data_IF_734259841072
#
_entry.id   IF_734259841072
#
_cell.length_a   1.000
_cell.length_b   1.000
_cell.length_c   1.000
_cell.angle_alpha   90.00
_cell.angle_beta   90.00
_cell.angle_gamma   90.00
#
_symmetry.space_group_name_H-M   'P 1'
#
loop_
_entity.id
_entity.type
_entity.pdbx_description
1 polymer ?
#
# COMPACT_ATOMS: atom_id res chain seq x y z
N UNK A 1 -16.85 9.96 3.59
CA UNK A 1 -17.46 10.96 2.23
C UNK A 1 -16.09 11.98 2.36
N UNK A 2 -14.87 11.97 1.59
CA UNK A 2 -13.93 12.74 1.64
C UNK A 2 -13.81 13.63 0.87
N UNK A 3 -13.99 15.26 1.14
CA UNK A 3 -14.09 15.92 0.58
C UNK A 3 -12.69 16.27 0.36
N UNK A 4 -11.80 16.74 -0.72
CA UNK A 4 -10.20 17.47 -0.54
C UNK A 4 -10.29 18.53 -1.04
N UNK A 5 -10.38 19.70 -0.60
CA UNK A 5 -10.55 21.18 -0.87
C UNK A 5 -9.04 21.49 -1.60
N UNK A 6 -8.83 21.39 -2.78
CA UNK A 6 -7.46 22.01 -3.05
C UNK A 6 -6.58 21.46 -4.12
N UNK A 7 -5.57 22.56 -4.86
CA UNK A 7 -4.69 21.82 -5.63
C UNK A 7 -3.58 21.44 -4.96
N UNK A 8 -2.85 20.37 -4.90
CA UNK A 8 -1.65 19.81 -4.42
C UNK A 8 -0.53 19.75 -5.42
N UNK A 9 0.03 20.35 -5.24
CA UNK A 9 1.48 20.53 -6.10
C UNK A 9 3.00 20.08 -5.30
N UNK A 10 3.59 18.46 -6.26
CA UNK A 10 4.41 18.50 -5.61
C UNK A 10 5.76 18.66 -6.29
N UNK A 11 6.50 19.83 -6.06
CA UNK A 11 8.22 19.19 -6.37
C UNK A 11 9.14 18.67 -5.73
N UNK A 12 9.39 17.92 -6.70
CA UNK A 12 10.61 17.20 -6.67
C UNK A 12 11.78 17.50 -7.52
N UNK A 13 12.91 18.11 -6.75
CA UNK A 13 14.00 18.62 -7.73
C UNK A 13 13.90 19.52 -8.42
N UNK A 14 12.88 20.29 -9.29
CA UNK A 14 13.22 21.22 -10.43
C UNK A 14 12.50 20.87 -11.67
N UNK A 15 12.78 19.73 -11.54
CA UNK A 15 12.18 19.21 -13.57
C UNK A 15 11.21 18.21 -13.16
N UNK A 16 10.39 18.24 -11.96
CA UNK A 16 8.82 17.52 -12.16
C UNK A 16 7.85 17.77 -10.78
N UNK A 17 6.93 18.70 -11.55
CA UNK A 17 5.76 18.90 -10.34
C UNK A 17 4.73 18.03 -11.18
N UNK A 18 3.61 17.84 -9.90
CA UNK A 18 2.68 16.87 -9.62
C UNK A 18 1.20 17.76 -9.05
N UNK A 19 0.70 18.32 -10.19
CA UNK A 19 -0.70 19.14 -10.07
C UNK A 19 -1.63 17.93 -10.00
N UNK A 20 -2.56 18.25 -8.33
CA UNK A 20 -3.51 17.51 -8.30
C UNK A 20 -4.75 18.25 -8.01
N UNK A 21 -5.95 18.01 -8.80
CA UNK A 21 -6.79 18.71 -9.22
C UNK A 21 -7.85 18.12 -7.89
N UNK A 22 -8.84 19.17 -6.84
CA UNK A 22 -9.81 18.79 -6.17
C UNK A 22 -10.76 17.45 -6.40
N UNK A 23 -10.93 16.69 -6.08
CA UNK A 23 -11.98 15.50 -5.91
C UNK A 23 -12.77 15.09 -4.54
N UNK A 24 -13.55 14.02 -4.92
CA UNK A 24 -13.88 13.56 -3.52
C UNK A 24 -14.39 11.92 -4.12
N UNK A 25 -14.18 11.33 -3.38
CA UNK A 25 -14.57 9.83 -3.37
C UNK A 25 -15.42 9.50 -2.19
N UNK A 26 -16.38 8.50 -2.39
CA UNK A 26 -16.79 7.71 -0.82
C UNK A 26 -16.40 6.07 -0.65
N UNK A 27 -16.95 5.71 0.57
CA UNK A 27 -16.37 4.71 0.87
C UNK A 27 -16.88 3.75 0.19
N UNK A 28 -15.97 2.48 0.23
CA UNK A 28 -16.58 1.65 -0.47
C UNK A 28 -16.14 1.33 -2.11
N UNK A 29 -15.63 2.60 -2.69
CA UNK A 29 -15.39 2.52 -4.04
C UNK A 29 -14.00 2.22 -4.27
N UNK A 30 -14.45 1.45 -5.55
CA UNK A 30 -13.00 1.16 -5.94
C UNK A 30 -12.16 2.34 -7.28
N UNK A 31 -11.58 3.14 -7.01
CA UNK A 31 -10.22 3.90 -8.09
C UNK A 31 -9.39 3.28 -8.91
N UNK A 32 -9.64 3.25 -9.90
CA UNK A 32 -8.76 2.96 -11.08
C UNK A 32 -7.90 4.23 -11.73
N UNK A 33 -6.38 4.20 -11.35
CA UNK A 33 -5.73 5.57 -11.97
C UNK A 33 -5.22 5.32 -13.17
N UNK A 34 -5.52 5.72 -14.20
CA UNK A 34 -4.95 5.30 -15.37
C UNK A 34 -3.83 6.56 -15.75
N UNK A 35 -3.33 6.19 -16.94
CA UNK A 35 -2.22 7.34 -17.56
C UNK A 35 -0.89 6.25 -17.67
N UNK A 36 0.25 7.00 -18.57
CA UNK A 36 1.75 6.46 -18.44
C UNK A 36 1.81 6.19 -17.63
N UNK A 37 3.23 5.51 -18.04
CA UNK A 37 4.35 5.66 -16.86
C UNK A 37 5.00 6.96 -16.32
N UNK A 38 5.46 7.72 -15.53
CA UNK A 38 6.41 8.40 -15.15
C UNK A 38 4.70 9.41 -14.68
N UNK A 39 3.79 9.42 -14.89
CA UNK A 39 2.61 10.42 -14.88
C UNK A 39 2.28 10.79 -13.78
N UNK A 40 2.79 10.35 -12.58
CA UNK A 40 2.82 10.85 -11.00
C UNK A 40 1.67 9.57 -10.44
N UNK A 41 1.16 8.74 -10.55
CA UNK A 41 0.14 8.11 -9.89
C UNK A 41 1.12 6.96 -8.43
N UNK A 42 2.19 6.95 -8.44
CA UNK A 42 2.74 6.14 -7.49
C UNK A 42 2.76 7.32 -6.42
N UNK A 43 3.39 8.82 -6.87
CA UNK A 43 3.57 9.57 -5.99
C UNK A 43 2.32 10.22 -5.35
N UNK A 44 1.11 10.39 -6.22
CA UNK A 44 -0.23 10.75 -5.42
C UNK A 44 -0.45 9.47 -4.49
N UNK A 45 -0.40 8.29 -4.70
CA UNK A 45 -1.23 6.87 -3.72
C UNK A 45 -0.21 7.55 -2.34
N UNK A 46 1.23 7.48 -2.55
CA UNK A 46 2.05 8.00 -1.43
C UNK A 46 1.82 8.54 -0.75
N UNK A 47 1.59 9.90 -1.30
CA UNK A 47 0.98 11.21 -0.78
C UNK A 47 0.06 11.08 0.55
N UNK A 48 -1.45 10.30 -0.53
CA UNK A 48 -2.52 9.42 0.40
C UNK A 48 -2.69 9.08 1.72
N UNK A 49 -1.25 8.33 1.40
CA UNK A 49 -0.63 6.99 2.45
C UNK A 49 -0.02 7.45 3.69
N UNK A 50 0.36 9.17 3.32
CA UNK A 50 0.75 10.07 4.41
C UNK A 50 2.40 9.16 4.09
N UNK A 51 2.88 8.95 3.13
CA UNK A 51 4.79 8.46 2.67
C UNK A 51 5.40 10.06 2.39
N UNK A 52 4.87 10.28 1.81
CA UNK A 52 4.60 11.71 1.26
C UNK A 52 4.41 12.86 1.50
N UNK A 53 5.10 14.15 2.08
CA UNK A 53 4.34 15.30 1.99
C UNK A 53 4.31 15.95 1.01
N UNK A 54 3.30 16.77 0.71
CA UNK A 54 2.93 17.68 -0.10
C UNK A 54 4.01 18.95 0.00
N UNK A 55 4.11 19.74 -1.35
CA UNK A 55 4.57 21.19 -0.95
C UNK A 55 3.81 22.19 0.42
N UNK A 56 5.16 23.25 0.98
CA UNK A 56 4.19 23.88 1.87
C UNK A 56 3.26 25.02 1.30
N UNK A 57 2.10 25.10 1.48
CA UNK A 57 0.83 25.59 1.47
C UNK A 57 0.11 25.10 0.47
N UNK A 58 0.10 23.44 -0.01
CA UNK A 58 -0.78 22.86 -0.22
C UNK A 58 -1.97 22.53 1.07
N UNK A 59 -3.16 21.88 0.23
CA UNK A 59 -4.02 21.78 1.21
C UNK A 59 -3.91 20.80 1.74
N UNK A 60 -4.52 20.38 2.40
CA UNK A 60 -4.69 19.38 3.86
C UNK A 60 -5.10 18.22 3.49
N UNK A 61 -3.98 17.32 3.26
CA UNK A 61 -4.44 15.63 2.80
C UNK A 61 -5.41 15.22 4.15
N UNK A 62 -6.49 14.31 3.74
CA UNK A 62 -7.15 13.79 5.07
C UNK A 62 -6.63 12.91 5.49
N UNK A 63 -6.40 12.28 7.06
CA UNK A 63 -5.93 11.03 7.60
C UNK A 63 -7.17 10.10 7.44
N UNK A 64 -6.84 9.49 6.72
CA UNK A 64 -7.15 8.40 6.25
C UNK A 64 -6.58 6.88 7.21
N UNK A 65 -7.28 6.31 7.29
CA UNK A 65 -6.54 4.70 8.01
C UNK A 65 -6.31 3.46 6.96
N UNK A 66 -5.04 3.72 6.42
CA UNK A 66 -4.88 3.24 5.31
C UNK A 66 -3.81 1.75 5.12
N UNK A 67 -4.19 1.04 4.84
CA UNK A 67 -2.86 -0.44 4.07
C UNK A 67 -2.60 0.01 2.79
N UNK A 68 -1.06 0.29 2.83
CA UNK A 68 0.20 0.55 1.39
C UNK A 68 0.82 -0.84 1.29
N UNK A 69 0.35 -1.11 0.05
CA UNK A 69 0.97 -2.43 -0.54
C UNK A 69 1.89 -1.75 -1.30
N UNK A 70 3.06 -1.73 -0.98
CA UNK A 70 4.46 -0.99 -1.96
C UNK A 70 4.42 -1.93 -3.49
N UNK A 71 5.01 -0.88 -4.24
CA UNK A 71 5.78 -1.82 -5.77
C UNK A 71 6.18 -2.71 -5.25
N UNK A 72 7.54 -2.33 -5.00
CA UNK A 72 8.40 -3.43 -4.33
C UNK A 72 8.40 -4.08 -3.00
N UNK A 73 8.64 -5.11 -2.78
CA UNK A 73 8.17 -5.93 -1.55
C UNK A 73 10.29 -6.29 -1.40
N UNK A 74 10.80 -5.67 -0.61
CA UNK A 74 11.98 -6.11 -0.42
C UNK A 74 12.25 -6.36 1.41
N UNK A 75 11.50 -8.15 1.62
CA UNK A 75 11.36 -8.22 3.15
C UNK A 75 12.96 -8.31 3.67
N UNK A 76 13.13 -7.67 4.83
CA UNK A 76 14.26 -7.71 5.56
C UNK A 76 14.64 -8.91 6.10
N UNK A 77 13.05 -9.30 6.75
CA UNK A 77 12.90 -10.14 7.83
C UNK A 77 13.49 -11.93 7.48
N UNK A 78 14.11 -12.40 7.84
CA UNK A 78 14.94 -13.83 7.76
C UNK A 78 14.26 -14.87 8.33
N UNK A 79 12.79 -14.35 9.04
CA UNK A 79 12.01 -15.38 9.98
C UNK A 79 11.04 -15.70 9.02
N UNK A 80 10.66 -17.28 9.42
CA UNK A 80 9.19 -17.31 9.03
C UNK A 80 8.18 -16.85 8.64
N UNK A 81 7.50 -16.79 7.75
CA UNK A 81 5.92 -16.43 7.80
C UNK A 81 5.13 -16.31 8.67
N UNK A 82 5.56 -17.41 9.72
CA UNK A 82 4.35 -17.88 11.24
C UNK A 82 4.93 -16.79 12.07
N UNK A 83 6.20 -16.89 11.85
CA UNK A 83 6.61 -15.51 12.73
C UNK A 83 6.24 -14.19 12.73
N UNK A 84 6.24 -14.12 11.01
CA UNK A 84 5.72 -12.55 10.92
C UNK A 84 3.86 -11.95 10.95
N UNK A 85 3.67 -13.19 10.79
CA UNK A 85 2.12 -13.11 10.86
C UNK A 85 2.11 -12.93 12.92
N UNK A 86 2.55 -13.96 13.44
CA UNK A 86 2.61 -13.62 14.92
C UNK A 86 3.09 -12.20 15.45
N UNK A 87 3.86 -11.38 15.00
CA UNK A 87 4.88 -9.92 14.93
C UNK A 87 3.42 -9.08 15.18
N UNK A 88 3.03 -9.37 13.96
CA UNK A 88 2.23 -7.98 13.23
C UNK A 88 0.41 -8.00 13.47
N UNK A 89 -0.10 -9.43 13.86
CA UNK A 89 -1.26 -9.67 14.12
C UNK A 89 -1.26 -10.53 15.34
N UNK A 90 -0.87 -10.99 16.06
CA UNK A 90 -0.35 -12.33 16.87
C UNK A 90 -1.55 -13.09 16.86
N UNK A 91 -2.27 -13.77 17.48
CA UNK A 91 -2.95 -14.76 17.68
C UNK A 91 -4.21 -14.66 16.47
N UNK A 92 -4.51 -13.85 16.05
CA UNK A 92 -5.21 -13.38 15.32
C UNK A 92 -5.14 -14.26 13.54
N UNK A 93 -4.00 -14.60 13.79
CA UNK A 93 -3.97 -15.78 12.19
C UNK A 93 -4.26 -16.91 12.54
N UNK A 94 -4.87 -17.03 13.57
CA UNK A 94 -5.24 -19.11 14.33
C UNK A 94 -6.89 -18.58 13.99
N UNK A 95 -7.33 -17.40 14.00
CA UNK A 95 -8.99 -17.32 14.28
C UNK A 95 -9.40 -17.74 12.94
N UNK A 96 -10.64 -18.90 13.26
CA UNK A 96 -10.76 -19.23 11.86
C UNK A 96 -11.60 -18.72 10.77
N UNK A 97 -12.30 -17.49 11.29
CA UNK A 97 -12.41 -16.51 9.97
C UNK A 97 -11.30 -15.94 9.57
N UNK A 98 -9.99 -15.62 9.91
CA UNK A 98 -8.72 -15.48 8.83
C UNK A 98 -8.41 -16.48 8.16
N UNK A 99 -8.80 -17.91 9.09
CA UNK A 99 -8.16 -18.65 7.94
C UNK A 99 -9.02 -18.93 6.97
N UNK A 100 -10.50 -19.92 7.33
CA UNK A 100 -11.39 -19.24 5.70
C UNK A 100 -11.08 -18.24 4.92
N UNK A 101 -11.35 -16.92 5.30
CA UNK A 101 -10.86 -15.68 4.27
C UNK A 101 -9.74 -15.28 3.73
N UNK A 102 -8.78 -15.59 4.40
CA UNK A 102 -7.51 -15.10 3.90
C UNK A 102 -6.34 -16.25 3.98
N UNK A 103 -6.10 -17.09 4.58
CA UNK A 103 -5.43 -18.36 4.84
C UNK A 103 -5.39 -18.99 3.84
N UNK A 104 -6.49 -19.88 3.61
CA UNK A 104 -6.72 -20.61 2.64
C UNK A 104 -7.04 -20.01 1.33
N UNK A 105 -7.55 -19.08 1.07
CA UNK A 105 -7.63 -18.38 -0.27
C UNK A 105 -6.02 -18.06 -1.29
N UNK A 106 -5.21 -17.76 -0.26
CA UNK A 106 -3.99 -17.46 -0.45
C UNK A 106 -2.76 -18.34 -0.59
N UNK A 107 -3.42 -19.56 0.02
CA UNK A 107 -2.67 -20.50 -0.02
C UNK A 107 -1.20 -20.17 1.02
N UNK A 108 -1.73 -20.02 2.06
CA UNK A 108 -0.65 -19.22 2.76
C UNK A 108 0.09 -20.41 3.92
N UNK A 109 -0.64 -21.43 4.19
CA UNK A 109 -0.85 -22.23 5.04
C UNK A 109 0.49 -23.18 4.51
N UNK A 110 0.75 -23.78 3.03
CA UNK A 110 2.04 -23.85 2.72
C UNK A 110 3.04 -22.98 2.55
N UNK A 111 3.03 -21.97 2.78
CA UNK A 111 4.38 -21.00 3.11
C UNK A 111 4.77 -20.59 4.70
N UNK A 112 3.89 -21.06 5.51
CA UNK A 112 3.69 -20.32 6.91
C UNK A 112 5.33 -21.16 7.89
N UNK A 113 5.81 -21.78 7.70
CA UNK A 113 7.50 -22.72 7.98
C UNK A 113 8.19 -22.04 7.14
N UNK A 114 8.08 -21.20 5.88
CA UNK A 114 9.04 -20.67 5.23
C UNK A 114 9.55 -19.28 5.15
N UNK A 115 10.79 -19.29 4.90
CA UNK A 115 11.47 -17.79 5.41
C UNK A 115 11.03 -16.39 4.21
N UNK A 116 10.70 -15.36 5.05
CA UNK A 116 10.33 -14.61 4.62
C UNK A 116 10.52 -14.05 2.97
N UNK A 117 12.17 -13.89 3.23
CA UNK A 117 13.12 -13.43 2.07
C UNK A 117 13.10 -14.40 1.13
N UNK A 118 13.08 -15.81 1.17
CA UNK A 118 13.26 -16.84 0.39
C UNK A 118 11.43 -17.02 -0.65
N UNK A 119 10.70 -16.47 -0.04
CA UNK A 119 9.02 -16.42 -0.81
C UNK A 119 9.04 -15.18 -1.67
N UNK A 120 9.68 -14.06 -1.20
CA UNK A 120 9.95 -12.53 -2.25
C UNK A 120 10.16 -12.94 -3.70
N UNK A 121 11.78 -13.68 -3.82
CA UNK A 121 11.54 -13.87 -5.35
C UNK A 121 10.82 -15.18 -6.03
N UNK A 122 9.63 -16.09 -5.71
CA UNK A 122 8.81 -16.70 -6.31
C UNK A 122 8.19 -15.86 -6.63
N UNK A 123 7.58 -14.46 -6.05
CA UNK A 123 6.19 -14.30 -5.99
C UNK A 123 6.58 -13.05 -7.30
N UNK A 124 7.79 -12.89 -7.63
CA UNK A 124 7.88 -11.89 -8.43
C UNK A 124 8.05 -12.66 -9.97
N UNK A 125 8.17 -13.76 -10.23
CA UNK A 125 8.43 -15.18 -10.97
C UNK A 125 7.18 -15.30 -11.89
N UNK A 126 6.03 -15.75 -11.20
CA UNK A 126 4.62 -15.38 -11.66
C UNK A 126 3.88 -14.69 -12.02
N UNK A 127 4.24 -13.87 -13.36
CA UNK A 127 3.84 -12.67 -14.31
C UNK A 127 3.76 -13.53 -15.42
#
# INVERSE_FOLDING_TARGET
MLITRGEYSVYFFSFYSLEVEAGQFSDSEILVMLGENGTGKTTFIRMLAGKLEPDAGSADIPVLNISYKPQKISPKSQNTVQHLLHEKIRDFYIHPQFIADVMRPLNINELIDQEVRKNSRRIQISK
#
